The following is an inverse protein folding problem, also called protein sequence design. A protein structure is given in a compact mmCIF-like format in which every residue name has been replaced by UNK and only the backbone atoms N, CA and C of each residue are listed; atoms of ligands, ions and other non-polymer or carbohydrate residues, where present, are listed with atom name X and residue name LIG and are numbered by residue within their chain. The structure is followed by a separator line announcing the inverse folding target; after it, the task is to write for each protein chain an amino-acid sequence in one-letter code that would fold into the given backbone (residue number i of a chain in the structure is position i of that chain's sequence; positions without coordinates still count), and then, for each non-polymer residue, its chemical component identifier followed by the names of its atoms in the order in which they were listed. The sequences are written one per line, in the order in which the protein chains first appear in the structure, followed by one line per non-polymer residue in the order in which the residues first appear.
data_IF_195988795555
#
_entry.id   IF_195988795555
#
_cell.length_a   1.000
_cell.length_b   1.000
_cell.length_c   1.000
_cell.angle_alpha   90.00
_cell.angle_beta   90.00
_cell.angle_gamma   90.00
#
_symmetry.space_group_name_H-M   'P 1'
#
loop_
_entity.id
_entity.type
_entity.pdbx_description
1 polymer ?
#
# COMPACT_ATOMS: atom_id res chain seq x y z
N UNK A 1 -2.74 3.14 8.75
CA UNK A 1 -3.16 2.03 8.84
C UNK A 1 -3.79 2.03 9.84
N UNK A 2 -5.13 0.98 10.17
CA UNK A 2 -5.46 0.92 11.76
C UNK A 2 -5.21 0.02 12.43
N UNK A 3 -3.43 0.44 12.88
CA UNK A 3 -3.22 -0.75 13.97
C UNK A 3 -2.58 -0.44 15.23
N UNK A 4 -3.40 1.10 15.67
CA UNK A 4 -3.27 1.22 16.83
C UNK A 4 -4.19 3.10 17.22
N UNK A 5 -4.55 3.39 18.30
CA UNK A 5 -4.97 4.45 18.57
C UNK A 5 -4.37 5.83 17.55
N UNK A 6 -5.46 6.85 17.90
CA UNK A 6 -4.94 8.12 16.74
C UNK A 6 -4.27 8.62 17.93
N UNK A 7 -3.11 9.25 17.15
CA UNK A 7 -2.00 10.11 17.92
C UNK A 7 -1.96 11.37 17.22
N UNK A 8 -1.32 12.34 17.65
CA UNK A 8 -1.55 13.83 17.39
C UNK A 8 -1.26 14.01 16.20
N UNK A 9 -0.37 12.89 15.45
CA UNK A 9 0.41 13.06 13.89
C UNK A 9 -1.32 13.04 12.90
N UNK A 10 -1.88 12.05 12.98
CA UNK A 10 -2.96 11.46 12.60
C UNK A 10 -3.94 12.96 12.33
N UNK A 11 -4.09 13.52 13.86
CA UNK A 11 -5.38 14.19 14.11
C UNK A 11 -4.67 15.68 13.51
N UNK A 12 -4.04 15.87 13.63
CA UNK A 12 -3.21 16.70 12.97
C UNK A 12 -3.44 16.96 11.23
N UNK A 13 -3.88 16.40 10.23
CA UNK A 13 -4.01 15.93 8.49
C UNK A 13 -5.35 16.19 8.92
N UNK A 14 -6.45 15.42 9.65
CA UNK A 14 -7.42 15.65 9.68
C UNK A 14 -7.98 16.76 10.38
N UNK A 15 -7.91 17.62 10.72
CA UNK A 15 -7.86 19.12 11.21
C UNK A 15 -7.15 20.08 10.23
N UNK A 16 -6.66 20.04 9.56
CA UNK A 16 -5.90 20.57 8.14
C UNK A 16 -7.15 20.45 7.20
N UNK A 17 -7.33 19.13 7.15
CA UNK A 17 -8.36 18.88 5.92
C UNK A 17 -10.12 19.36 6.15
N UNK A 18 -10.15 18.89 7.28
CA UNK A 18 -11.34 19.83 7.98
C UNK A 18 -11.64 21.39 7.94
N UNK A 19 -10.85 22.01 8.50
CA UNK A 19 -10.51 23.07 8.19
C UNK A 19 -10.76 23.76 6.94
N UNK A 20 -10.22 23.45 5.54
CA UNK A 20 -10.29 23.75 3.87
C UNK A 20 -11.57 23.08 4.12
N UNK A 21 -12.33 21.59 4.08
CA UNK A 21 -13.46 21.48 4.03
C UNK A 21 -14.51 22.48 4.38
N UNK A 22 -14.49 23.02 5.58
CA UNK A 22 -15.43 24.53 6.40
C UNK A 22 -15.38 25.67 5.63
N UNK A 23 -14.08 25.80 5.03
CA UNK A 23 -13.69 27.43 4.26
C UNK A 23 -14.44 26.84 2.89
N UNK A 24 -14.50 25.82 2.07
CA UNK A 24 -14.78 25.81 0.94
C UNK A 24 -16.80 25.46 1.01
N UNK A 25 -17.32 25.09 2.32
CA UNK A 25 -18.67 25.41 2.88
C UNK A 25 -18.85 26.91 2.21
N UNK A 26 -17.82 27.77 2.97
CA UNK A 26 -18.40 28.80 3.70
C UNK A 26 -17.94 29.93 2.02
N UNK A 27 -17.20 29.52 1.42
CA UNK A 27 -16.99 29.60 0.16
C UNK A 27 -18.53 29.39 -1.26
N UNK A 28 -19.41 28.59 -0.46
CA UNK A 28 -20.21 28.18 -1.48
C UNK A 28 -20.16 26.92 -2.23
N UNK A 29 -19.23 26.06 -2.24
CA UNK A 29 -19.05 25.07 -2.43
C UNK A 29 -19.68 23.75 -2.03
N UNK A 30 -20.21 22.99 -2.29
CA UNK A 30 -20.26 21.73 -2.32
C UNK A 30 -18.85 20.65 -2.05
N UNK A 31 -19.35 19.98 -0.67
CA UNK A 31 -18.22 19.60 -0.06
C UNK A 31 -18.51 18.39 0.10
N UNK A 32 -18.14 17.00 -0.30
CA UNK A 32 -18.47 15.48 0.77
C UNK A 32 -17.09 15.38 1.00
N UNK A 33 -16.91 15.29 2.23
CA UNK A 33 -16.04 15.05 3.35
C UNK A 33 -16.17 13.85 3.63
N UNK A 34 -15.48 12.71 3.02
CA UNK A 34 -15.80 11.28 3.40
C UNK A 34 -14.05 10.65 4.09
N UNK A 35 -13.83 9.61 4.64
CA UNK A 35 -13.15 9.01 5.12
C UNK A 35 -13.65 7.54 5.91
N UNK A 36 -12.03 6.61 5.59
CA UNK A 36 -12.15 5.46 6.13
C UNK A 36 -10.79 4.61 6.74
N UNK A 37 -11.19 3.53 7.37
CA UNK A 37 -10.52 2.88 8.44
C UNK A 37 -9.37 2.01 6.83
N UNK A 38 -7.90 2.23 7.33
CA UNK A 38 -7.10 1.86 6.05
C UNK A 38 -7.18 0.14 7.30
N UNK A 39 -7.62 -0.60 6.74
CA UNK A 39 -7.98 -1.81 7.71
C UNK A 39 -7.20 -3.33 7.42
N UNK A 40 -6.50 -3.45 5.99
CA UNK A 40 -6.05 -4.74 5.45
C UNK A 40 -4.55 -4.72 6.28
N UNK A 41 -3.75 -5.89 5.09
CA UNK A 41 -2.84 -5.88 5.38
C UNK A 41 -1.79 -6.41 6.92
N UNK A 42 -0.34 -7.05 6.57
CA UNK A 42 0.69 -7.41 7.53
C UNK A 42 0.74 -7.00 8.63
N UNK A 43 0.53 -5.39 8.74
CA UNK A 43 0.35 -4.74 9.67
C UNK A 43 -0.37 -4.75 10.82
N UNK A 44 -1.89 -5.02 10.40
CA UNK A 44 -2.87 -4.99 11.36
C UNK A 44 -2.40 -6.63 11.82
N UNK A 45 -2.27 -7.81 10.94
CA UNK A 45 -2.73 -8.98 11.21
C UNK A 45 -1.15 -9.33 12.31
N UNK A 46 0.02 -8.47 12.25
CA UNK A 46 0.77 -8.56 13.10
C UNK A 46 0.56 -7.97 14.99
N UNK A 47 -0.39 -6.70 14.57
CA UNK A 47 -0.66 -6.10 15.68
C UNK A 47 -1.68 -6.79 16.57
N UNK A 48 -2.56 -7.69 15.35
CA UNK A 48 -3.82 -8.50 16.12
C UNK A 48 -3.35 -9.92 16.80
N UNK A 49 -2.41 -10.36 16.39
CA UNK A 49 -1.72 -11.70 16.65
C UNK A 49 -0.85 -10.88 18.00
N UNK A 50 -0.38 -10.10 18.03
CA UNK A 50 0.11 -9.55 19.30
C UNK A 50 -0.79 -8.79 20.69
N UNK A 51 -1.98 -8.95 20.06
CA UNK A 51 -2.93 -8.32 21.21
C UNK A 51 -3.89 -9.42 21.83
N UNK A 52 -3.56 -10.62 20.95
CA UNK A 52 -4.40 -12.10 21.14
C UNK A 52 -5.43 -12.42 20.50
N UNK A 53 -6.11 -11.38 19.43
CA UNK A 53 -7.21 -10.85 18.99
C UNK A 53 -7.44 -11.53 17.39
N UNK A 54 -7.75 -11.89 16.63
CA UNK A 54 -8.43 -12.01 15.25
C UNK A 54 -8.49 -10.55 14.66
N UNK A 55 -7.53 -10.20 13.51
CA UNK A 55 -7.03 -9.19 12.75
C UNK A 55 -9.04 -8.19 12.47
N UNK A 56 -9.94 -9.10 12.23
CA UNK A 56 -11.03 -8.16 12.52
C UNK A 56 -11.78 -7.65 13.27
N UNK A 57 -11.55 -8.42 14.42
CA UNK A 57 -11.73 -8.64 15.47
C UNK A 57 -10.81 -6.98 16.03
N UNK A 58 -9.60 -7.33 15.95
CA UNK A 58 -8.89 -6.06 16.51
C UNK A 58 -8.78 -4.90 15.51
N UNK A 59 -9.44 -4.65 14.51
CA UNK A 59 -10.33 -3.49 13.42
C UNK A 59 -10.81 -2.76 14.41
N UNK A 60 -12.07 -3.79 14.47
CA UNK A 60 -13.75 -3.51 14.61
C UNK A 60 -13.01 -2.36 16.10
N UNK A 61 -12.25 -2.90 17.26
CA UNK A 61 -12.12 -2.53 18.50
C UNK A 61 -11.24 -0.47 18.00
N UNK A 62 -10.55 -0.53 17.24
CA UNK A 62 -9.71 0.22 16.84
C UNK A 62 -11.09 1.64 16.59
N UNK A 63 -11.82 1.06 15.21
CA UNK A 63 -13.00 1.27 14.66
C UNK A 63 -13.76 2.29 16.05
N UNK A 64 -13.97 1.37 17.19
CA UNK A 64 -15.60 1.60 17.88
C UNK A 64 -14.82 2.95 19.08
N UNK A 65 -13.20 3.07 18.89
CA UNK A 65 -12.26 4.34 20.09
C UNK A 65 -12.21 5.02 19.28
N UNK A 66 -12.70 4.88 17.77
CA UNK A 66 -12.14 6.24 17.11
C UNK A 66 -13.01 7.61 17.17
N UNK A 67 -14.33 7.87 17.78
CA UNK A 67 -15.28 8.95 17.12
C UNK A 67 -14.82 9.63 18.69
N UNK A 68 -14.06 9.52 20.01
CA UNK A 68 -13.88 10.32 20.48
C UNK A 68 -12.86 11.17 20.00
N UNK A 69 -11.98 10.69 19.46
CA UNK A 69 -11.40 11.36 19.05
C UNK A 69 -11.20 12.76 18.29
N UNK A 70 -12.43 12.30 16.94
CA UNK A 70 -12.46 12.74 16.01
C UNK A 70 -13.70 13.98 16.63
N UNK A 71 -14.78 13.88 17.59
CA UNK A 71 -15.24 14.70 18.32
C UNK A 71 -14.82 15.82 18.80
N UNK A 72 -13.44 15.23 19.75
CA UNK A 72 -12.96 15.74 20.86
C UNK A 72 -12.06 17.31 19.89
N UNK A 73 -11.87 16.94 18.64
CA UNK A 73 -11.87 17.93 17.55
C UNK A 73 -12.36 18.48 17.08
N UNK A 74 -13.52 18.57 17.31
CA UNK A 74 -14.69 19.06 16.08
C UNK A 74 -14.93 18.91 14.67
N UNK A 75 -14.01 17.79 14.44
CA UNK A 75 -13.59 17.10 13.19
C UNK A 75 -15.07 16.16 12.60
N UNK A 76 -15.30 16.93 11.56
CA UNK A 76 -17.12 16.85 11.14
C UNK A 76 -16.76 15.63 9.25
N UNK A 77 -17.06 14.97 9.42
CA UNK A 77 -16.54 13.59 8.16
C UNK A 77 -18.62 13.61 7.69
N UNK A 78 -19.05 13.60 6.54
CA UNK A 78 -19.57 13.43 6.05
C UNK A 78 -20.33 11.72 6.13
N UNK A 79 -19.16 11.26 5.81
CA UNK A 79 -19.17 9.70 5.78
C UNK A 79 -17.92 9.37 6.41
N UNK A 80 -17.92 8.14 7.37
CA UNK A 80 -16.55 7.35 7.79
C UNK A 80 -16.55 5.73 7.66
N UNK A 81 -16.01 4.98 7.21
CA UNK A 81 -16.56 3.88 6.34
C UNK A 81 -14.93 2.54 6.85
N UNK A 82 -15.14 1.77 6.06
CA UNK A 82 -13.76 0.58 6.25
C UNK A 82 -13.54 0.31 4.84
N UNK A 83 -12.13 -0.12 4.71
CA UNK A 83 -11.88 -0.66 3.78
C UNK A 83 -12.12 -2.38 3.50
N UNK A 84 -12.21 -2.61 4.65
CA UNK A 84 -13.00 -4.02 5.26
C UNK A 84 -14.67 -4.11 5.00
N UNK A 85 -15.25 -2.71 4.63
CA UNK A 85 -16.82 -3.10 4.21
C UNK A 85 -17.14 -4.00 3.13
N UNK A 86 -17.90 -4.38 2.86
CA UNK A 86 -18.67 -5.70 1.83
C UNK A 86 -18.84 -4.81 0.66
N UNK A 87 -18.86 -3.48 0.66
CA UNK A 87 -18.84 -2.49 -0.36
C UNK A 87 -17.87 -2.39 -1.52
N UNK A 88 -16.79 -2.20 -0.13
CA UNK A 88 -15.59 -2.28 -0.87
C UNK A 88 -14.75 -3.08 -1.28
N UNK A 89 -15.35 -4.56 -0.76
CA UNK A 89 -14.65 -5.84 -1.04
C UNK A 89 -15.41 -5.89 -2.87
N UNK A 90 -16.63 -5.42 -3.06
CA UNK A 90 -17.24 -6.13 -4.10
C UNK A 90 -16.89 -5.20 -4.99
N UNK A 91 -16.65 -3.47 -4.88
CA UNK A 91 -16.08 -2.76 -5.65
C UNK A 91 -14.35 -3.14 -6.35
N UNK A 92 -13.71 -3.37 -5.07
CA UNK A 92 -12.27 -4.02 -5.64
C UNK A 92 -12.85 -5.44 -6.28
N UNK A 93 -12.95 -6.03 -6.42
CA UNK A 93 -13.71 -7.62 -6.98
C UNK A 93 -13.98 -7.11 -8.56
N UNK A 94 -14.68 -6.35 -8.51
CA UNK A 94 -15.42 -5.54 -10.04
C UNK A 94 -14.51 -4.91 -10.57
N UNK A 95 -13.39 -3.51 -10.21
CA UNK A 95 -12.51 -3.13 -10.60
C UNK A 95 -11.38 -4.18 -11.14
N UNK A 96 -11.01 -5.23 -10.62
CA UNK A 96 -10.40 -6.59 -10.91
C UNK A 96 -10.80 -7.09 -11.92
N UNK A 97 -12.36 -7.66 -12.47
CA UNK A 97 -12.89 -7.77 -13.68
C UNK A 97 -12.53 -7.18 -14.68
N UNK A 98 -13.14 -6.14 -14.54
CA UNK A 98 -13.18 -4.94 -15.53
C UNK A 98 -11.67 -4.67 -16.26
N UNK A 99 -10.79 -4.57 -15.46
CA UNK A 99 -9.33 -4.82 -15.56
C UNK A 99 -8.85 -5.90 -16.48
N UNK A 100 -9.04 -7.22 -15.58
CA UNK A 100 -8.91 -8.44 -16.71
C UNK A 100 -9.63 -8.76 -18.21
N UNK A 101 -11.16 -8.29 -17.87
CA UNK A 101 -11.68 -8.09 -19.20
C UNK A 101 -10.75 -7.28 -20.29
N UNK A 102 -10.54 -6.10 -19.99
CA UNK A 102 -9.65 -5.39 -20.63
C UNK A 102 -8.06 -5.38 -21.16
N UNK A 103 -7.73 -6.82 -20.57
CA UNK A 103 -6.28 -7.13 -21.14
C UNK A 103 -5.40 -6.84 -20.10
N UNK A 104 -5.45 -5.91 -18.96
CA UNK A 104 -5.00 -5.09 -18.05
C UNK A 104 -3.88 -5.82 -16.95
N UNK A 105 -4.59 -7.13 -16.72
CA UNK A 105 -4.33 -7.72 -15.78
C UNK A 105 -3.14 -8.86 -16.26
N UNK A 106 -2.19 -9.30 -15.92
CA UNK A 106 -1.26 -10.25 -16.00
C UNK A 106 -0.79 -10.94 -15.15
N UNK A 107 -0.62 -12.11 -15.39
CA UNK A 107 0.27 -13.10 -14.32
C UNK A 107 2.03 -13.64 -14.51
N UNK A 108 2.23 -13.39 -13.50
CA UNK A 108 3.87 -13.58 -13.38
C UNK A 108 4.39 -14.36 -12.11
N UNK A 109 5.37 -15.56 -12.65
CA UNK A 109 5.81 -16.03 -11.45
C UNK A 109 7.09 -15.36 -10.65
N UNK A 110 7.16 -15.19 -9.81
CA UNK A 110 8.14 -14.43 -8.96
C UNK A 110 8.54 -15.12 -7.96
N UNK A 111 10.13 -15.21 -7.13
CA UNK A 111 10.78 -15.22 -6.45
C UNK A 111 10.63 -14.78 -4.98
N UNK A 112 9.85 -14.94 -4.05
CA UNK A 112 9.64 -14.40 -2.76
C UNK A 112 10.46 -15.27 -1.68
N UNK A 113 10.89 -14.26 -0.39
CA UNK A 113 11.36 -14.57 0.84
C UNK A 113 9.83 -15.93 1.26
N UNK A 114 10.14 -16.76 2.04
CA UNK A 114 9.15 -17.30 2.81
C UNK A 114 9.87 -17.86 3.95
N UNK A 115 9.04 -17.33 5.12
CA UNK A 115 9.47 -17.41 6.64
C UNK A 115 8.82 -18.75 6.82
N UNK A 116 9.82 -20.05 7.01
CA UNK A 116 8.86 -21.52 7.44
C UNK A 116 8.66 -21.76 8.70
N UNK A 117 9.29 -21.02 10.05
CA UNK A 117 8.20 -20.92 11.18
C UNK A 117 6.84 -20.24 11.31
N UNK A 118 6.88 -19.22 10.20
CA UNK A 118 5.53 -18.52 10.32
C UNK A 118 4.51 -18.82 9.40
N UNK A 119 5.55 -20.12 8.63
CA UNK A 119 4.21 -20.27 7.14
C UNK A 119 3.84 -19.58 6.48
N UNK A 120 4.39 -18.27 6.00
CA UNK A 120 3.75 -16.95 5.16
C UNK A 120 5.03 -16.69 4.58
N UNK A 121 4.50 -16.07 3.08
CA UNK A 121 5.72 -14.99 2.32
C UNK A 121 5.96 -14.10 3.39
N UNK A 122 6.88 -13.27 2.87
CA UNK A 122 7.50 -12.33 3.78
C UNK A 122 7.30 -10.97 2.90
N UNK A 123 6.57 -10.05 2.86
CA UNK A 123 6.47 -9.08 2.81
C UNK A 123 7.86 -7.90 2.89
N UNK A 124 8.13 -6.75 1.73
CA UNK A 124 9.59 -6.32 2.31
C UNK A 124 10.28 -5.75 3.43
N UNK A 125 9.09 -5.33 4.83
CA UNK A 125 8.91 -4.70 5.36
C UNK A 125 9.63 -5.97 6.73
N UNK A 126 8.94 -6.99 6.26
CA UNK A 126 9.65 -8.06 7.28
C UNK A 126 10.45 -9.03 6.87
N UNK A 127 11.57 -8.40 6.07
CA UNK A 127 13.04 -8.72 5.64
C UNK A 127 13.59 -8.01 5.86
N UNK A 128 14.85 -8.53 6.89
CA UNK A 128 15.67 -7.78 7.33
C UNK A 128 17.01 -8.11 7.13
N UNK A 129 18.04 -7.25 6.79
CA UNK A 129 19.48 -7.92 6.27
C UNK A 129 20.53 -7.33 6.42
N UNK A 130 21.82 -7.69 5.69
CA UNK A 130 22.87 -6.72 5.46
C UNK A 130 22.72 -5.88 3.78
N UNK A 131 22.83 -4.71 3.92
CA UNK A 131 22.38 -3.57 2.91
C UNK A 131 23.60 -3.78 1.77
N UNK A 132 23.37 -4.34 0.41
CA UNK A 132 24.09 -5.03 -0.64
C UNK A 132 25.15 -3.99 -1.46
N UNK A 133 24.93 -2.67 -0.75
CA UNK A 133 25.84 -1.49 -1.13
C UNK A 133 26.64 -1.00 0.06
N UNK A 134 26.22 -0.53 1.59
CA UNK A 134 27.19 -0.01 2.22
C UNK A 134 27.38 -0.99 3.51
N UNK A 135 26.51 -1.96 3.33
CA UNK A 135 27.25 -3.24 4.78
C UNK A 135 26.27 -2.66 6.05
N UNK A 136 25.34 -1.83 5.64
CA UNK A 136 24.61 -1.24 7.08
C UNK A 136 23.85 -2.69 7.44
N UNK A 137 23.84 -3.10 8.71
CA UNK A 137 23.22 -4.25 8.95
C UNK A 137 21.98 -3.53 9.25
N UNK A 138 20.68 -5.05 9.42
CA UNK A 138 19.05 -4.51 10.07
C UNK A 138 18.67 -3.90 8.95
N UNK A 139 19.14 -3.66 7.96
CA UNK A 139 18.10 -3.08 6.87
C UNK A 139 17.17 -3.80 5.99
N UNK A 140 16.02 -2.69 5.85
CA UNK A 140 14.29 -3.73 5.39
C UNK A 140 14.87 -3.66 3.95
N UNK A 141 13.87 -4.76 3.61
CA UNK A 141 13.96 -5.50 2.30
C UNK A 141 13.80 -4.69 0.79
N UNK A 142 13.34 -3.37 0.99
CA UNK A 142 13.53 -1.94 -0.20
C UNK A 142 14.17 -0.91 -0.15
N UNK A 143 14.56 -0.57 0.53
CA UNK A 143 16.10 0.37 0.93
C UNK A 143 16.93 0.26 2.32
N UNK A 144 18.03 0.86 2.61
CA UNK A 144 19.05 0.98 3.02
C UNK A 144 18.50 2.43 3.98
N UNK A 145 18.00 2.43 5.37
CA UNK A 145 18.18 3.75 5.95
C UNK A 145 19.03 4.52 6.52
N UNK A 146 20.51 3.44 6.08
CA UNK A 146 21.76 4.62 6.33
C UNK A 146 22.56 5.36 4.57
N UNK A 147 22.11 4.36 3.77
CA UNK A 147 23.15 5.03 2.68
C UNK A 147 21.75 5.36 1.16
N UNK A 148 20.44 5.52 1.97
CA UNK A 148 19.38 5.53 0.53
C UNK A 148 19.20 4.97 -0.56
N UNK A 149 20.32 3.68 -0.25
CA UNK A 149 19.53 2.59 -1.57
C UNK A 149 18.79 2.08 -1.54
N UNK A 150 17.89 2.18 -2.84
CA UNK A 150 16.41 0.74 -3.22
C UNK A 150 17.49 -0.35 -3.60
N UNK A 151 17.27 -1.34 -2.99
CA UNK A 151 17.32 -2.64 -4.42
C UNK A 151 15.98 -3.82 -4.02
N UNK A 152 15.85 -4.74 -4.61
CA UNK A 152 14.67 -5.93 -4.22
C UNK A 152 15.62 -6.62 -2.21
N UNK A 153 14.46 -7.76 -2.06
CA UNK A 153 15.07 -7.84 -1.03
C UNK A 153 15.43 -9.28 -1.10
N UNK A 154 15.48 -9.91 -2.51
CA UNK A 154 16.81 -10.66 -2.80
C UNK A 154 17.97 -10.68 -3.19
N UNK A 155 18.47 -8.98 -3.02
CA UNK A 155 19.86 -8.97 -2.96
C UNK A 155 20.22 -8.97 -1.47
N UNK A 156 19.36 -8.62 -0.61
CA UNK A 156 20.33 -8.47 0.97
C UNK A 156 20.90 -9.30 1.26
N UNK A 157 22.32 -9.17 2.07
CA UNK A 157 22.90 -10.11 2.67
C UNK A 157 22.65 -10.53 3.91
N UNK A 158 22.65 -11.57 3.97
CA UNK A 158 22.47 -12.23 5.25
C UNK A 158 20.81 -12.11 5.73
N UNK A 159 19.92 -12.61 4.58
CA UNK A 159 18.06 -11.96 5.18
C UNK A 159 18.09 -13.07 6.48
N UNK A 160 17.13 -12.18 6.99
CA UNK A 160 16.33 -13.10 8.07
C UNK A 160 14.93 -12.30 8.00
N UNK A 161 14.26 -13.39 8.76
CA UNK A 161 12.55 -12.88 9.24
C UNK A 161 12.66 -11.83 10.47
N UNK A 162 11.91 -10.45 10.46
CA UNK A 162 11.74 -9.57 11.30
C UNK A 162 11.14 -10.19 12.41
N UNK A 163 10.10 -11.64 11.97
CA UNK A 163 8.87 -11.66 12.64
C UNK A 163 9.39 -12.94 13.49
N UNK A 164 10.54 -13.85 13.03
CA UNK A 164 10.77 -15.17 14.05
C UNK A 164 12.36 -15.27 13.85
N UNK A 165 12.77 -14.14 13.01
CA UNK A 165 14.93 -14.63 13.26
C UNK A 165 14.93 -16.04 12.39
N UNK A 166 14.12 -16.41 11.77
CA UNK A 166 14.46 -17.25 10.87
C UNK A 166 15.37 -17.19 9.54
N UNK A 167 16.32 -17.79 8.89
CA UNK A 167 16.71 -17.46 7.58
C UNK A 167 15.46 -18.03 6.51
N UNK A 168 14.68 -17.15 5.81
CA UNK A 168 14.35 -17.27 4.87
C UNK A 168 14.36 -18.39 3.71
N UNK A 169 13.59 -18.75 3.41
CA UNK A 169 14.14 -19.61 1.99
C UNK A 169 13.03 -18.89 0.67
N UNK A 170 13.64 -18.58 -0.23
CA UNK A 170 12.78 -18.84 -1.86
C UNK A 170 12.07 -18.96 -2.22
N UNK A 171 10.73 -19.10 -2.35
CA UNK A 171 10.01 -20.27 -3.15
C UNK A 171 9.50 -18.80 -4.22
N UNK A 172 8.98 -19.85 -5.24
CA UNK A 172 8.00 -19.59 -6.52
C UNK A 172 6.42 -19.17 -6.30
N UNK A 173 6.45 -17.91 -6.50
CA UNK A 173 4.23 -17.77 -6.30
C UNK A 173 4.25 -17.19 -7.43
N UNK A 174 2.95 -17.48 -8.07
CA UNK A 174 2.06 -16.82 -8.98
C UNK A 174 1.38 -15.53 -8.71
N UNK A 175 2.01 -14.59 -9.53
CA UNK A 175 1.38 -13.00 -8.68
C UNK A 175 0.44 -12.35 -9.78
N UNK A 176 -0.46 -11.57 -9.29
CA UNK A 176 -1.13 -10.55 -10.41
C UNK A 176 -0.14 -9.58 -10.42
N UNK A 177 -0.60 -8.94 -11.29
CA UNK A 177 0.18 -7.44 -11.73
C UNK A 177 -0.90 -6.83 -12.81
N UNK A 178 -0.91 -5.34 -11.96
CA UNK A 178 -1.89 -4.53 -13.28
C UNK A 178 -0.64 -3.80 -14.33
N UNK A 179 -1.16 -3.80 -15.08
CA UNK A 179 -0.19 -3.50 -16.82
C UNK A 179 -0.47 -2.02 -16.19
N UNK A 180 -0.03 -1.51 -15.74
CA UNK A 180 0.24 -0.13 -15.95
C UNK A 180 0.57 0.86 -16.84
N UNK A 181 2.07 -0.03 -17.18
CA UNK A 181 2.73 0.62 -18.19
C UNK A 181 2.20 0.35 -19.79
N UNK A 182 1.09 -0.23 -19.82
CA UNK A 182 0.18 -0.47 -20.68
C UNK A 182 0.39 0.95 -21.26
N UNK A 183 0.29 1.00 -22.95
CA UNK A 183 0.20 2.90 -23.22
C UNK A 183 -1.13 3.27 -23.40
N UNK A 184 -2.05 2.61 -23.16
CA UNK A 184 -3.45 3.24 -22.91
C UNK A 184 -3.34 3.90 -21.65
N UNK A 185 -2.88 2.98 -20.82
CA UNK A 185 -3.28 3.50 -19.16
C UNK A 185 -2.34 5.02 -19.21
N UNK A 186 -1.08 4.50 -19.87
CA UNK A 186 0.54 5.69 -19.68
C UNK A 186 -0.62 6.83 -20.57
N UNK A 187 -1.24 6.69 -21.77
CA UNK A 187 -1.54 7.86 -22.24
C UNK A 187 -2.90 8.63 -21.41
N UNK A 188 -3.49 7.60 -20.97
CA UNK A 188 -4.25 8.28 -19.64
C UNK A 188 -3.95 9.49 -18.57
N UNK A 189 -3.40 8.40 -18.11
CA UNK A 189 -3.10 9.29 -17.11
C UNK A 189 -1.93 10.25 -17.71
N UNK A 190 -1.46 10.70 -18.32
CA UNK A 190 -0.13 11.82 -18.64
C UNK A 190 -1.46 12.96 -19.32
N UNK A 191 -2.43 12.32 -20.26
CA UNK A 191 -3.45 13.14 -20.37
C UNK A 191 -4.30 14.50 -19.09
N UNK A 192 -4.43 12.94 -17.89
CA UNK A 192 -5.47 13.71 -16.33
C UNK A 192 -4.63 14.23 -15.75
N UNK A 193 -3.43 13.78 -15.68
CA UNK A 193 -2.54 14.27 -14.77
C UNK A 193 -1.92 16.03 -15.43
N UNK A 194 -1.25 15.89 -16.83
CA UNK A 194 -1.14 17.01 -17.50
C UNK A 194 -1.81 18.69 -17.88
N UNK A 195 -3.32 18.40 -18.26
CA UNK A 195 -4.03 19.17 -18.51
C UNK A 195 -4.46 20.16 -17.52
N UNK A 196 -3.58 20.43 -16.79
CA UNK A 196 -4.35 21.30 -16.06
C UNK A 196 -5.17 21.45 -14.95
N UNK A 197 -5.43 20.12 -14.71
CA UNK A 197 -6.34 19.10 -13.52
C UNK A 197 -5.82 19.25 -12.12
N UNK A 198 -4.90 19.42 -11.92
CA UNK A 198 -3.83 19.24 -10.95
C UNK A 198 -3.08 20.69 -10.39
N UNK A 199 -2.55 21.14 -9.13
CA UNK A 199 -1.38 22.24 -8.91
C UNK A 199 -0.61 22.09 -9.83
N UNK A 200 0.30 23.09 -10.23
CA UNK A 200 1.29 23.01 -11.02
C UNK A 200 2.55 21.81 -10.47
N UNK A 201 2.70 21.87 -8.99
CA UNK A 201 3.81 21.68 -8.20
C UNK A 201 3.70 19.76 -8.44
N UNK A 202 1.90 19.37 -7.85
CA UNK A 202 1.71 17.99 -7.88
C UNK A 202 2.03 17.73 -9.61
N UNK A 203 1.86 18.36 -10.59
CA UNK A 203 1.87 17.89 -11.97
C UNK A 203 3.11 17.73 -12.59
N UNK A 204 4.13 18.48 -11.51
CA UNK A 204 5.57 18.34 -12.25
C UNK A 204 5.88 17.47 -11.49
N UNK A 205 5.69 17.13 -10.18
CA UNK A 205 5.94 15.95 -9.52
C UNK A 205 5.41 14.72 -10.01
N UNK A 206 4.41 14.29 -10.91
CA UNK A 206 3.96 13.19 -11.47
C UNK A 206 4.44 13.30 -12.69
N UNK A 207 5.09 13.94 -13.45
CA UNK A 207 5.62 13.74 -14.90
C UNK A 207 6.75 13.22 -14.51
N UNK A 208 7.83 13.31 -13.63
CA UNK A 208 8.65 12.13 -13.53
C UNK A 208 8.62 10.92 -13.44
N UNK A 209 7.26 10.59 -12.83
CA UNK A 209 6.49 9.08 -13.34
C UNK A 209 6.86 8.66 -14.87
N UNK A 210 6.16 9.23 -15.90
CA UNK A 210 6.39 9.47 -17.43
C UNK A 210 7.65 9.16 -17.80
N UNK A 211 8.88 9.78 -17.28
CA UNK A 211 10.32 10.33 -17.52
C UNK A 211 10.90 9.20 -17.65
N UNK A 212 11.45 8.59 -18.36
CA UNK A 212 12.73 7.71 -18.81
C UNK A 212 13.65 8.13 -18.10
N UNK A 213 14.54 8.00 -17.15
CA UNK A 213 15.78 8.26 -16.48
C UNK A 213 16.87 7.47 -17.17
N UNK A 214 18.00 8.03 -17.50
CA UNK A 214 19.20 7.41 -17.46
C UNK A 214 19.82 7.19 -16.34
N UNK A 215 20.01 6.38 -15.54
CA UNK A 215 20.20 6.19 -14.25
C UNK A 215 22.38 6.38 -14.32
N UNK A 216 23.00 7.18 -13.45
CA UNK A 216 24.57 6.69 -13.60
C UNK A 216 25.10 5.95 -13.76
N UNK A 217 24.29 4.93 -13.94
CA UNK A 217 25.42 3.48 -13.86
C UNK A 217 24.90 2.90 -15.85
N UNK A 218 24.41 3.74 -16.14
CA UNK A 218 23.77 3.34 -17.77
C UNK A 218 22.54 2.69 -18.08
N UNK A 219 21.64 2.53 -17.04
CA UNK A 219 20.77 1.72 -17.15
C UNK A 219 19.39 2.89 -17.38
N UNK A 220 18.47 2.53 -17.68
CA UNK A 220 17.50 3.41 -18.15
C UNK A 220 16.40 3.03 -16.93
N UNK A 221 15.55 3.60 -16.50
CA UNK A 221 14.58 3.74 -15.57
C UNK A 221 13.14 3.29 -16.41
N UNK A 222 12.58 2.60 -16.68
CA UNK A 222 11.42 2.80 -17.63
C UNK A 222 10.67 3.64 -16.62
N UNK A 223 9.54 4.16 -17.70
CA UNK A 223 8.52 5.00 -16.71
C UNK A 223 7.76 4.59 -15.60
N UNK A 224 6.19 4.05 -16.26
CA UNK A 224 5.56 3.25 -15.17
C UNK A 224 5.15 2.18 -15.35
N UNK A 225 5.93 1.34 -14.16
CA UNK A 225 6.23 0.33 -14.25
C UNK A 225 5.08 -0.31 -13.55
N UNK A 226 4.85 -1.72 -14.40
CA UNK A 226 3.33 -2.50 -13.70
C UNK A 226 3.62 -2.86 -12.02
N UNK A 227 2.12 -3.07 -11.72
CA UNK A 227 1.78 -2.78 -10.16
C UNK A 227 1.82 -4.07 -9.97
N UNK A 228 2.10 -5.23 -8.66
CA UNK A 228 1.73 -6.33 -8.31
C UNK A 228 0.42 -6.22 -7.44
N UNK A 229 -0.39 -6.41 -7.87
CA UNK A 229 -1.93 -6.40 -6.54
C UNK A 229 -1.91 -7.56 -5.95
N UNK A 230 -0.99 -8.24 -5.97
CA UNK A 230 -1.55 -9.49 -5.04
C UNK A 230 -0.64 -10.00 -3.83
N UNK A 231 -1.42 -10.50 -2.67
CA UNK A 231 -0.84 -10.97 -1.72
C UNK A 231 -1.03 -12.59 -2.09
N UNK A 232 0.01 -13.42 -1.02
CA UNK A 232 -0.17 -15.17 -0.40
C UNK A 232 -1.11 -15.05 0.45
N UNK A 233 -1.77 -15.89 0.57
CA UNK A 233 -1.88 -16.61 2.50
C UNK A 233 -1.16 -16.89 2.96
N UNK A 234 -1.02 -16.57 4.43
CA UNK A 234 -2.18 -15.67 5.22
C UNK A 234 -1.91 -14.65 4.78
N UNK A 235 -3.36 -13.80 4.66
CA UNK A 235 -3.65 -12.30 4.39
C UNK A 235 -4.33 -11.52 4.85
N UNK A 236 -4.56 -10.90 5.35
CA UNK A 236 -5.84 -10.20 5.76
C UNK A 236 -6.22 -9.07 4.96
N UNK A 237 -7.02 -9.40 3.73
CA UNK A 237 -6.78 -8.41 2.42
C UNK A 237 -8.62 -9.05 1.46
N UNK A 238 -8.27 -8.51 0.65
CA UNK A 238 -9.69 -9.02 -0.16
C UNK A 238 -9.16 -9.62 -1.20
N UNK A 239 -10.32 -11.09 -1.16
CA UNK A 239 -9.60 -12.42 -1.84
C UNK A 239 -9.79 -11.88 -3.34
N UNK A 240 -8.99 -12.27 -4.56
CA UNK A 240 -8.97 -11.94 -5.62
C UNK A 240 -9.55 -12.97 -6.72
N UNK A 241 -10.66 -12.43 -7.07
CA UNK A 241 -11.58 -13.62 -7.77
C UNK A 241 -10.97 -14.61 -8.86
N UNK A 242 -11.32 -15.97 -8.67
CA UNK A 242 -10.73 -16.67 -9.30
C UNK A 242 -8.99 -17.28 -8.96
N UNK A 243 -8.78 -16.99 -7.76
CA UNK A 243 -7.35 -16.93 -7.24
C UNK A 243 -7.78 -17.49 -6.00
N UNK A 244 -8.38 -18.26 -5.25
CA UNK A 244 -8.48 -19.12 -3.51
C UNK A 244 -6.92 -18.63 -3.62
N UNK A 245 -7.30 -18.01 -2.59
CA UNK A 245 -5.68 -18.20 -1.42
C UNK A 245 -4.57 -16.85 -1.83
N UNK A 246 -5.20 -15.95 -3.06
CA UNK A 246 -4.70 -14.74 -3.12
C UNK A 246 -5.40 -12.97 -2.68
N UNK A 247 -4.50 -12.52 -2.52
CA UNK A 247 -5.40 -11.36 -1.68
C UNK A 247 -4.88 -9.83 -2.47
N UNK A 248 -5.91 -8.88 -2.80
CA UNK A 248 -5.37 -7.64 -2.98
C UNK A 248 -4.81 -7.09 -1.70
#
# INVERSE_FOLDING_TARGET
YANGNFHIGHIMEYIQADIWVRTQRLLGNAVNFVGADDTHGAPIMIAAEKAGKTPQQFVADIAAGRKQYLDGFHIAFDNWHSTDAPENHQLAQDIYRDLKANGLIETRTIEQFFDPEKNMFLPDRFIKGECPKCHAKDQYGDNCEVCGAVYAPTDLINPYSALSGAKPLLKSSEHFFFKLSDPRCVAFLEDWTQNGRLQPEVANKVREWFTVRTNPDGTTSEGLGDWDISRDAPYFGIEIPDAPGKYF
#
